data_IF_630483590279
#
_entry.id   IF_630483590279
#
_cell.length_a   1.000
_cell.length_b   1.000
_cell.length_c   1.000
_cell.angle_alpha   90.00
_cell.angle_beta   90.00
_cell.angle_gamma   90.00
#
_symmetry.space_group_name_H-M   'P 1'
#
loop_
_entity.id
_entity.type
_entity.pdbx_description
1 polymer ?
#
# COMPACT_ATOMS: atom_id res chain seq x y z
N UNK A 1 -15.04 15.57 11.21
CA UNK A 1 -15.35 14.40 10.48
C UNK A 1 -16.50 13.70 11.65
N UNK A 2 -17.77 13.58 11.34
CA UNK A 2 -18.42 13.13 11.92
C UNK A 2 -18.46 11.87 12.98
N UNK A 3 -19.01 11.64 14.23
CA UNK A 3 -19.00 10.22 14.65
C UNK A 3 -19.47 9.14 14.01
N UNK A 4 -20.21 8.96 13.44
CA UNK A 4 -21.12 7.98 12.32
C UNK A 4 -19.30 7.38 11.48
N UNK A 5 -18.91 8.88 10.48
CA UNK A 5 -18.08 8.23 9.73
C UNK A 5 -16.42 7.74 10.33
N UNK A 6 -16.52 8.40 11.53
CA UNK A 6 -15.47 7.67 12.33
C UNK A 6 -15.41 6.30 12.87
N UNK A 7 -16.92 5.85 13.42
CA UNK A 7 -17.52 4.70 13.90
C UNK A 7 -17.21 3.65 12.69
N UNK A 8 -17.77 4.24 11.25
CA UNK A 8 -17.94 3.31 10.47
C UNK A 8 -16.64 2.53 9.74
N UNK A 9 -15.63 4.09 9.37
CA UNK A 9 -14.65 3.43 8.67
C UNK A 9 -13.39 3.04 9.87
N UNK A 10 -13.84 3.14 11.03
CA UNK A 10 -12.63 1.95 12.21
C UNK A 10 -13.40 0.67 12.16
N UNK A 11 -14.30 0.32 12.48
CA UNK A 11 -14.91 -0.88 12.54
C UNK A 11 -14.82 -1.74 11.39
N UNK A 12 -14.55 -1.06 10.07
CA UNK A 12 -14.58 -1.61 8.50
C UNK A 12 -13.10 -1.67 8.24
N UNK A 13 -11.97 -0.80 8.82
CA UNK A 13 -10.60 -0.71 8.56
C UNK A 13 -10.26 -1.86 9.94
N UNK A 14 -10.95 -1.53 10.98
CA UNK A 14 -10.24 -2.67 11.65
C UNK A 14 -10.32 -4.26 11.80
N UNK A 15 -11.92 -4.10 11.64
CA UNK A 15 -12.01 -5.92 10.95
C UNK A 15 -11.47 -6.46 9.74
N UNK A 16 -11.32 -5.51 8.88
CA UNK A 16 -10.38 -5.61 7.60
C UNK A 16 -9.02 -5.86 7.65
N UNK A 17 -8.16 -5.11 8.45
CA UNK A 17 -7.17 -5.21 9.18
C UNK A 17 -6.85 -6.78 10.34
N UNK A 18 -7.48 -6.66 10.28
CA UNK A 18 -7.36 -8.11 11.14
C UNK A 18 -7.25 -9.59 10.57
N UNK A 19 -8.61 -9.59 9.53
CA UNK A 19 -8.34 -10.78 8.50
C UNK A 19 -7.04 -10.48 7.37
N UNK A 20 -7.33 -9.05 7.10
CA UNK A 20 -5.45 -9.06 6.33
C UNK A 20 -4.70 -9.25 6.69
N UNK A 21 -4.03 -9.53 8.05
CA UNK A 21 -3.12 -10.01 9.22
C UNK A 21 -2.94 -11.26 8.90
N UNK A 22 -4.27 -11.74 9.13
CA UNK A 22 -4.61 -13.40 9.70
C UNK A 22 -4.67 -14.17 8.05
N UNK A 23 -5.55 -13.42 7.05
CA UNK A 23 -5.13 -14.83 6.25
C UNK A 23 -4.69 -13.90 4.86
N UNK A 24 -4.32 -13.02 4.98
CA UNK A 24 -3.69 -12.11 3.52
C UNK A 24 -4.72 -11.90 2.40
N UNK A 25 -6.12 -11.65 3.19
CA UNK A 25 -7.16 -11.31 2.15
C UNK A 25 -8.43 -10.33 2.91
N UNK A 26 -8.70 -10.36 2.59
CA UNK A 26 -10.35 -8.90 3.00
C UNK A 26 -10.95 -9.69 2.41
N UNK A 27 -12.43 -10.47 3.25
CA UNK A 27 -13.63 -10.86 2.80
C UNK A 27 -14.13 -9.73 2.01
N UNK A 28 -14.62 -10.51 0.43
CA UNK A 28 -15.19 -9.38 -0.26
C UNK A 28 -16.99 -8.67 0.01
N UNK A 29 -17.48 -9.67 1.25
CA UNK A 29 -18.79 -8.81 2.02
C UNK A 29 -18.24 -7.68 2.89
N UNK A 30 -16.73 -7.61 3.50
CA UNK A 30 -16.67 -6.61 4.17
C UNK A 30 -16.06 -4.95 3.64
N UNK A 31 -15.13 -5.33 2.27
CA UNK A 31 -15.06 -4.44 1.36
C UNK A 31 -16.21 -3.65 0.74
N UNK A 32 -16.95 -4.55 -0.50
CA UNK A 32 -18.34 -4.54 -1.06
C UNK A 32 -19.05 -3.53 0.35
N UNK A 33 -19.79 -4.12 1.14
CA UNK A 33 -20.36 -3.59 2.36
C UNK A 33 -20.24 -2.05 2.99
N UNK A 34 -18.85 -2.33 3.02
CA UNK A 34 -18.27 -0.78 3.53
C UNK A 34 -18.86 0.10 2.27
N UNK A 35 -18.25 -0.30 1.31
CA UNK A 35 -18.12 0.75 -0.16
C UNK A 35 -19.97 0.62 -0.39
N UNK A 36 -20.80 0.20 0.00
CA UNK A 36 -21.73 0.06 -0.48
C UNK A 36 -22.73 1.16 1.13
N UNK A 37 -22.26 0.72 2.05
CA UNK A 37 -22.52 1.86 3.51
C UNK A 37 -22.22 3.43 3.19
N UNK A 38 -20.80 3.53 2.49
CA UNK A 38 -20.25 5.09 2.07
C UNK A 38 -21.12 5.35 1.36
N UNK A 39 -21.81 5.02 0.30
CA UNK A 39 -22.72 5.11 -0.88
C UNK A 39 -24.03 5.61 -0.37
N UNK A 40 -24.82 4.16 0.47
CA UNK A 40 -25.63 4.92 1.12
C UNK A 40 -25.97 6.29 2.32
N UNK A 41 -24.89 6.55 2.93
CA UNK A 41 -24.84 7.03 3.68
C UNK A 41 -24.54 8.38 2.90
N UNK A 42 -23.62 8.62 2.55
CA UNK A 42 -23.95 10.18 0.82
C UNK A 42 -25.33 10.19 0.85
N UNK A 43 -25.93 9.21 0.28
CA UNK A 43 -27.09 9.37 -0.27
C UNK A 43 -28.35 9.96 0.80
N UNK A 44 -28.33 9.65 1.91
CA UNK A 44 -28.76 9.56 3.31
C UNK A 44 -28.42 11.11 3.41
N UNK A 45 -27.46 11.49 3.47
CA UNK A 45 -26.93 12.67 4.21
C UNK A 45 -27.34 14.05 2.90
N UNK A 46 -27.57 13.80 1.81
CA UNK A 46 -28.08 14.81 0.67
C UNK A 46 -29.87 15.02 0.57
N UNK A 47 -30.31 13.56 1.10
CA UNK A 47 -31.91 13.60 1.69
C UNK A 47 -31.95 14.88 3.02
N UNK A 48 -31.31 14.12 3.96
CA UNK A 48 -31.44 15.22 5.05
C UNK A 48 -30.98 16.94 4.97
N UNK A 49 -30.25 17.09 4.28
CA UNK A 49 -29.63 18.30 4.09
C UNK A 49 -30.58 19.12 3.18
N UNK A 50 -31.40 18.13 2.30
CA UNK A 50 -32.45 19.15 1.26
C UNK A 50 -30.98 19.66 0.00
N UNK A 51 -29.90 19.12 -0.14
CA UNK A 51 -28.96 19.08 -1.16
C UNK A 51 -28.40 18.03 -2.07
N UNK A 52 -27.82 18.69 -2.96
CA UNK A 52 -27.18 17.90 -4.20
C UNK A 52 -25.34 17.46 -3.62
N UNK A 53 -24.57 18.79 -2.91
CA UNK A 53 -23.97 18.88 -2.86
C UNK A 53 -22.96 17.58 -2.07
N UNK A 54 -23.74 16.83 -0.63
CA UNK A 54 -23.46 15.49 -0.77
C UNK A 54 -22.82 14.32 -1.47
N UNK A 55 -24.01 14.20 -2.38
CA UNK A 55 -23.94 13.36 -3.40
C UNK A 55 -23.02 13.68 -4.55
N UNK A 56 -22.77 14.34 -4.57
CA UNK A 56 -21.45 15.19 -5.84
C UNK A 56 -20.16 14.75 -5.05
N UNK A 57 -20.22 15.20 -3.71
CA UNK A 57 -18.72 14.96 -3.03
C UNK A 57 -18.51 13.41 -2.76
N UNK A 58 -19.38 12.32 -2.68
CA UNK A 58 -19.72 11.68 -2.51
C UNK A 58 -18.95 10.69 -3.50
N UNK A 59 -19.46 10.98 -5.01
CA UNK A 59 -19.08 10.40 -6.15
C UNK A 59 -18.15 11.08 -6.90
N UNK A 60 -17.44 11.96 -6.34
CA UNK A 60 -16.05 12.55 -6.81
C UNK A 60 -15.19 11.88 -6.31
N UNK A 61 -15.14 12.03 -4.82
CA UNK A 61 -14.30 10.78 -3.95
C UNK A 61 -13.96 9.45 -4.59
N UNK A 62 -15.45 8.96 -4.58
CA UNK A 62 -15.23 7.74 -5.09
C UNK A 62 -14.68 7.63 -6.48
N UNK A 63 -14.90 8.50 -7.11
CA UNK A 63 -14.04 8.33 -8.42
C UNK A 63 -12.99 8.42 -8.42
N UNK A 64 -12.35 9.63 -7.55
CA UNK A 64 -10.43 9.75 -7.81
C UNK A 64 -9.89 8.66 -6.74
N UNK A 65 -10.50 8.60 -5.05
CA UNK A 65 -10.15 7.43 -4.76
C UNK A 65 -10.01 5.61 -5.84
N UNK A 66 -10.95 5.82 -5.64
CA UNK A 66 -11.20 4.48 -6.84
C UNK A 66 -10.61 4.03 -7.84
N UNK A 67 -10.33 5.58 -8.95
CA UNK A 67 -9.32 5.64 -10.26
C UNK A 67 -7.54 5.09 -9.41
N UNK A 68 -7.64 5.73 -8.25
CA UNK A 68 -6.24 5.82 -7.66
C UNK A 68 -5.70 4.27 -7.60
N UNK A 69 -7.20 3.68 -6.57
CA UNK A 69 -6.78 2.19 -6.21
C UNK A 69 -6.71 1.15 -8.11
N UNK A 70 -7.42 2.06 -8.68
CA UNK A 70 -7.59 0.81 -9.86
C UNK A 70 -5.59 1.31 -10.50
N UNK A 71 -5.35 2.46 -10.50
CA UNK A 71 -3.80 2.60 -11.17
C UNK A 71 -2.64 2.02 -10.13
N UNK A 72 -3.25 2.14 -8.65
CA UNK A 72 -2.23 0.89 -8.42
C UNK A 72 -1.88 -0.59 -7.82
N UNK A 73 -3.66 -0.76 -8.54
CA UNK A 73 -4.14 -2.34 -8.98
C UNK A 73 -3.20 -3.05 -10.08
N UNK A 74 -3.27 -2.13 -11.42
CA UNK A 74 -2.90 -2.30 -12.41
C UNK A 74 -1.40 -2.19 -12.32
N UNK A 75 -0.85 -1.50 -11.08
CA UNK A 75 0.66 -1.35 -11.24
C UNK A 75 1.25 -2.20 -10.82
N UNK A 76 0.12 -3.32 -9.99
CA UNK A 76 0.67 -4.87 -9.13
C UNK A 76 0.77 -4.16 -7.64
N UNK A 77 1.01 -2.97 -7.04
CA UNK A 77 1.51 -2.19 -5.66
C UNK A 77 0.19 -3.00 -4.86
N UNK A 78 -1.00 -2.55 -5.18
CA UNK A 78 -2.12 -2.82 -4.35
C UNK A 78 -2.89 -4.28 -4.46
N UNK A 79 -3.65 -4.68 -3.65
CA UNK A 79 -4.62 -6.12 -4.01
C UNK A 79 -6.15 -5.27 -4.62
N UNK A 80 -6.71 -5.93 -5.00
CA UNK A 80 -8.44 -5.75 -5.21
C UNK A 80 -9.08 -5.31 -4.04
N UNK A 81 -8.85 -5.87 -2.86
CA UNK A 81 -9.48 -5.11 -1.62
C UNK A 81 -8.90 -3.90 -1.10
N UNK A 82 -7.64 -3.65 -1.39
CA UNK A 82 -7.06 -2.26 -0.84
C UNK A 82 -7.97 -1.36 -1.82
N UNK A 83 -7.93 -1.69 -2.85
CA UNK A 83 -8.99 -0.84 -3.69
C UNK A 83 -10.53 -0.11 -3.85
N UNK A 84 -10.57 -1.32 -3.42
CA UNK A 84 -12.29 -1.45 -2.99
C UNK A 84 -12.18 -0.73 -1.68
N UNK A 85 -11.56 -0.96 -0.55
CA UNK A 85 -11.52 -0.23 0.73
C UNK A 85 -11.36 1.37 0.59
N UNK A 86 -10.45 1.60 -0.39
CA UNK A 86 -9.86 3.19 -1.05
C UNK A 86 -10.49 3.80 -1.32
N UNK A 87 -11.72 3.49 -2.16
CA UNK A 87 -13.27 3.94 -2.84
C UNK A 87 -14.14 3.70 -2.19
N UNK A 88 -14.38 2.88 -0.82
CA UNK A 88 -15.00 3.40 0.09
C UNK A 88 -15.05 4.41 0.94
N UNK A 89 -13.44 4.71 1.25
CA UNK A 89 -13.16 5.70 2.24
C UNK A 89 -13.13 6.78 1.49
N UNK A 90 -13.13 7.09 0.21
CA UNK A 90 -13.09 8.80 -0.84
C UNK A 90 -14.87 8.06 -0.95
N UNK A 91 -15.80 7.29 -1.19
CA UNK A 91 -16.88 7.90 -0.98
C UNK A 91 -17.15 8.04 0.52
N UNK A 92 -16.82 7.75 1.22
CA UNK A 92 -17.53 8.00 2.80
C UNK A 92 -16.85 9.27 3.39
N UNK A 93 -15.19 9.88 2.73
CA UNK A 93 -15.40 11.17 3.20
C UNK A 93 -15.75 12.39 2.40
N UNK A 94 -15.83 12.01 0.74
CA UNK A 94 -16.44 12.56 -0.38
C UNK A 94 -14.82 13.51 -0.36
N UNK A 95 -14.97 14.10 -1.59
CA UNK A 95 -14.15 15.41 -2.05
C UNK A 95 -14.99 17.03 -2.61
N UNK A 96 -15.02 18.01 -2.02
CA UNK A 96 -15.60 18.99 -1.98
C UNK A 96 -14.48 20.21 -1.61
N UNK A 97 -14.82 21.20 -2.50
CA UNK A 97 -13.99 22.17 -2.76
C UNK A 97 -13.85 22.93 -0.80
N UNK A 98 -12.78 23.40 -0.33
CA UNK A 98 -13.07 23.20 1.04
C UNK A 98 -12.69 22.09 2.16
N UNK A 99 -13.19 20.85 1.98
CA UNK A 99 -12.67 19.70 2.53
C UNK A 99 -11.53 19.01 1.61
N UNK A 100 -10.42 18.85 3.08
CA UNK A 100 -9.32 18.34 3.07
C UNK A 100 -9.30 17.03 3.59
N UNK A 101 -10.08 16.30 4.32
CA UNK A 101 -9.97 15.21 5.14
C UNK A 101 -9.69 13.95 4.08
N UNK A 102 -10.32 14.33 2.90
CA UNK A 102 -9.71 13.22 1.70
C UNK A 102 -7.90 13.44 1.61
N UNK A 103 -7.76 14.45 1.53
CA UNK A 103 -6.67 15.17 0.24
C UNK A 103 -5.49 14.39 1.88
N UNK A 104 -5.75 14.62 2.77
CA UNK A 104 -4.75 14.39 4.36
C UNK A 104 -4.76 13.86 4.85
N UNK A 105 -5.94 12.35 4.22
CA UNK A 105 -5.74 10.53 4.69
C UNK A 105 -4.98 10.15 3.36
N UNK A 106 -5.09 10.75 2.48
CA UNK A 106 -3.73 10.34 1.29
C UNK A 106 -2.74 10.28 1.52
N UNK A 107 -2.46 11.65 2.30
CA UNK A 107 -1.02 11.70 2.73
C UNK A 107 -0.80 11.27 3.98
N UNK A 108 -1.49 11.30 4.99
CA UNK A 108 -1.30 10.12 5.99
C UNK A 108 -0.82 8.48 5.77
N UNK A 109 -1.64 8.31 4.89
CA UNK A 109 -2.14 6.57 4.35
C UNK A 109 -0.32 6.48 3.78
N UNK A 110 -0.03 7.65 2.80
CA UNK A 110 1.50 7.80 2.09
C UNK A 110 2.79 7.39 3.32
N UNK A 111 2.11 7.97 4.32
CA UNK A 111 3.40 7.99 5.35
C UNK A 111 3.57 6.49 6.17
N UNK A 112 2.06 6.20 6.55
CA UNK A 112 2.08 4.83 7.40
C UNK A 112 1.83 3.97 6.43
N UNK A 113 1.57 4.08 5.28
CA UNK A 113 2.21 3.08 4.23
C UNK A 113 3.49 2.76 4.11
N UNK A 114 4.14 3.43 4.22
CA UNK A 114 5.54 3.47 4.04
C UNK A 114 6.48 3.29 5.49
N UNK A 115 6.24 3.73 6.54
CA UNK A 115 6.51 3.83 7.61
C UNK A 115 6.14 2.02 8.23
N UNK A 116 5.06 1.68 7.67
CA UNK A 116 4.32 0.11 8.27
C UNK A 116 5.28 -1.05 7.15
N UNK A 117 5.33 -0.97 6.01
CA UNK A 117 6.24 -1.20 5.12
C UNK A 117 7.51 -1.69 5.28
N UNK A 118 8.20 -0.41 5.92
CA UNK A 118 9.52 -0.62 6.61
C UNK A 118 9.45 -1.49 7.80
N UNK A 119 8.93 -1.37 8.70
CA UNK A 119 9.00 -2.03 9.51
C UNK A 119 8.66 -3.39 9.44
N UNK A 120 7.93 -3.45 8.56
CA UNK A 120 7.28 -4.87 8.19
C UNK A 120 8.17 -6.07 7.90
N UNK A 121 9.04 -5.00 6.87
CA UNK A 121 10.08 -5.96 6.05
C UNK A 121 11.28 -6.05 6.95
N UNK A 122 11.31 -5.22 7.43
CA UNK A 122 12.96 -5.19 8.81
C UNK A 122 12.29 -6.31 9.87
N UNK A 123 10.92 -6.59 10.69
CA UNK A 123 10.49 -7.59 10.89
C UNK A 123 10.45 -8.85 10.68
N UNK A 124 10.69 -9.38 9.59
CA UNK A 124 10.65 -10.25 8.82
C UNK A 124 11.90 -11.06 8.40
N UNK A 125 13.06 -9.65 7.97
CA UNK A 125 14.17 -10.24 7.98
C UNK A 125 14.64 -10.29 8.83
N UNK A 126 14.78 -10.17 10.21
CA UNK A 126 14.55 -10.22 11.73
C UNK A 126 14.29 -11.68 11.98
N UNK A 127 13.18 -11.90 11.67
CA UNK A 127 12.85 -12.87 12.18
C UNK A 127 13.08 -14.04 11.16
N UNK A 128 13.40 -14.21 9.83
CA UNK A 128 14.23 -15.17 9.13
C UNK A 128 15.27 -14.82 8.72
N UNK A 129 16.64 -14.45 9.85
CA UNK A 129 17.95 -13.86 9.62
C UNK A 129 18.72 -14.56 8.87
N UNK A 130 19.22 -16.07 9.08
CA UNK A 130 19.67 -16.47 8.69
C UNK A 130 19.66 -16.91 7.15
N UNK A 131 17.98 -17.07 6.64
CA UNK A 131 17.78 -17.28 5.38
C UNK A 131 17.62 -15.64 4.72
N UNK A 132 17.45 -14.63 5.28
CA UNK A 132 17.44 -13.56 4.85
C UNK A 132 19.67 -13.06 4.79
N UNK A 133 19.81 -13.55 5.56
CA UNK A 133 21.61 -12.59 5.01
C UNK A 133 21.99 -13.98 4.32
N UNK A 134 22.15 -15.20 3.73
CA UNK A 134 22.44 -15.48 3.07
C UNK A 134 22.16 -15.50 1.45
N UNK A 135 20.44 -14.87 1.19
CA UNK A 135 20.06 -14.06 0.24
C UNK A 135 20.34 -13.15 -0.23
N UNK A 136 20.52 -11.80 1.25
CA UNK A 136 21.89 -10.50 1.07
C UNK A 136 22.77 -10.90 0.23
N UNK A 137 23.43 -11.81 0.36
CA UNK A 137 24.95 -11.80 0.11
C UNK A 137 25.08 -12.70 -1.66
N UNK A 138 24.17 -13.20 -1.76
CA UNK A 138 23.74 -13.55 -3.32
C UNK A 138 22.94 -12.34 -3.99
N UNK A 139 22.50 -11.52 -3.24
CA UNK A 139 21.96 -10.42 -3.79
C UNK A 139 22.89 -9.29 -4.63
N UNK A 140 23.37 -8.64 -3.66
CA UNK A 140 25.23 -7.55 -3.10
C UNK A 140 26.11 -8.39 -4.51
N UNK A 141 26.27 -9.69 -5.15
CA UNK A 141 27.23 -10.09 -6.10
C UNK A 141 26.63 -9.68 -7.45
N UNK A 142 25.01 -9.68 -7.74
CA UNK A 142 24.58 -9.40 -8.95
C UNK A 142 25.14 -8.30 -9.49
N UNK A 143 25.61 -8.06 -10.64
CA UNK A 143 26.36 -6.79 -11.20
C UNK A 143 26.02 -6.09 -10.92
N UNK A 144 24.10 -5.95 -11.38
CA UNK A 144 23.43 -4.98 -11.68
C UNK A 144 23.77 -4.12 -9.94
N UNK A 145 23.57 -4.71 -8.67
CA UNK A 145 23.35 -4.11 -7.58
C UNK A 145 24.57 -3.74 -7.06
N UNK A 146 25.55 -4.58 -7.89
CA UNK A 146 27.14 -4.00 -7.39
C UNK A 146 27.35 -2.68 -8.41
N UNK A 147 26.81 -2.37 -9.43
CA UNK A 147 27.00 -1.22 -10.31
C UNK A 147 26.22 0.02 -9.58
N UNK A 148 24.65 -0.21 -9.00
CA UNK A 148 24.19 0.51 -8.30
C UNK A 148 24.63 1.13 -6.83
N UNK A 149 24.89 0.12 -6.38
CA UNK A 149 26.09 0.36 -4.94
C UNK A 149 26.93 1.10 -5.50
N UNK A 150 28.09 1.49 -6.49
CA UNK A 150 29.16 2.58 -6.99
C UNK A 150 28.39 3.52 -7.25
N UNK A 151 27.14 3.64 -7.87
CA UNK A 151 26.87 4.64 -8.24
C UNK A 151 26.24 5.47 -6.86
N UNK A 152 26.14 5.22 -6.28
CA UNK A 152 25.38 5.04 -5.27
C UNK A 152 26.55 6.09 -3.99
N UNK A 153 27.54 5.09 -3.99
CA UNK A 153 28.85 5.44 -2.94
C UNK A 153 29.42 6.78 -3.91
N UNK A 154 29.88 7.12 -5.04
CA UNK A 154 30.16 7.71 -5.61
C UNK A 154 28.88 9.33 -5.76
N UNK A 155 27.89 9.19 -5.34
CA UNK A 155 27.08 10.34 -5.59
C UNK A 155 27.02 10.84 -4.20
N UNK A 156 27.16 10.44 -2.79
CA UNK A 156 27.57 10.27 -1.67
C UNK A 156 28.72 11.31 -1.59
N UNK A 157 29.57 10.01 -2.22
CA UNK A 157 31.15 11.32 -1.60
C UNK A 157 30.92 12.25 -2.91
N UNK A 158 30.42 12.33 -4.13
CA UNK A 158 30.15 13.70 -4.65
C UNK A 158 29.23 15.06 -3.64
N UNK A 159 28.38 14.57 -2.83
CA UNK A 159 27.82 15.03 -2.33
C UNK A 159 28.41 15.50 -0.70
N UNK A 160 29.16 14.73 0.00
CA UNK A 160 30.41 15.07 1.04
C UNK A 160 31.71 16.52 0.50
N UNK A 161 31.95 15.79 -1.19
CA UNK A 161 32.91 17.01 -1.06
C UNK A 161 31.43 18.59 -1.43
N UNK A 162 30.88 18.48 -1.81
CA UNK A 162 29.90 19.79 -1.71
C UNK A 162 29.74 20.35 -0.53
N UNK A 163 29.53 19.18 0.38
CA UNK A 163 29.19 19.80 1.94
C UNK A 163 30.67 20.77 2.51
N UNK A 164 31.58 20.46 2.03
CA UNK A 164 32.83 20.92 2.19
C UNK A 164 33.23 22.42 2.02
N UNK A 165 32.51 22.47 0.48
CA UNK A 165 32.11 23.98 -0.59
C UNK A 165 30.97 24.85 0.42
N UNK A 166 30.12 23.87 0.51
CA UNK A 166 28.41 25.20 0.64
C UNK A 166 28.46 25.18 1.87
N UNK A 167 28.96 24.28 2.95
CA UNK A 167 29.04 24.39 4.68
C UNK A 167 27.20 24.08 5.17
N UNK A 168 26.89 23.15 4.43
CA UNK A 168 25.34 23.09 4.51
C UNK A 168 25.22 21.47 4.94
N UNK A 169 24.59 21.73 6.60
CA UNK A 169 24.58 20.10 7.49
C UNK A 169 23.25 19.44 6.58
N UNK A 170 22.20 19.64 6.08
CA UNK A 170 21.28 19.43 5.19
C UNK A 170 21.48 18.44 4.11
N UNK A 171 22.66 18.42 3.44
CA UNK A 171 23.52 17.95 1.89
C UNK A 171 24.06 16.76 3.06
N UNK A 172 24.56 16.36 3.93
CA UNK A 172 25.20 15.19 4.78
C UNK A 172 23.69 14.23 5.47
N UNK A 173 22.90 15.11 5.63
CA UNK A 173 21.67 14.40 5.77
C UNK A 173 21.21 13.82 4.63
N UNK A 174 21.14 14.65 3.84
CA UNK A 174 20.97 13.91 2.33
C UNK A 174 21.63 12.84 1.73
N UNK A 175 22.96 12.53 1.85
CA UNK A 175 23.95 11.88 1.69
C UNK A 175 23.95 10.68 2.38
N UNK A 176 23.36 10.62 3.91
CA UNK A 176 23.22 9.84 5.13
C UNK A 176 22.07 8.88 4.31
N UNK A 177 20.67 9.70 4.10
CA UNK A 177 19.56 9.08 3.38
C UNK A 177 19.46 8.17 2.03
N UNK A 178 20.27 8.69 1.47
CA UNK A 178 20.76 8.44 -0.18
C UNK A 178 21.27 7.03 0.23
N UNK A 179 22.30 6.91 0.74
CA UNK A 179 23.02 5.44 1.28
C UNK A 179 22.11 4.66 1.86
N UNK A 180 20.91 5.12 3.05
CA UNK A 180 20.30 4.31 3.69
C UNK A 180 19.35 3.81 2.73
N UNK A 181 18.78 4.76 1.43
CA UNK A 181 17.59 4.53 0.55
C UNK A 181 18.41 3.22 -0.26
N UNK A 182 19.64 3.29 -0.87
CA UNK A 182 20.15 2.20 -1.05
C UNK A 182 20.24 0.75 -0.46
N UNK A 183 20.56 0.21 0.52
CA UNK A 183 20.33 -0.38 1.70
C UNK A 183 18.48 -0.93 2.05
N UNK A 184 18.09 0.10 2.38
CA UNK A 184 16.32 -0.33 2.22
C UNK A 184 15.74 -1.16 1.01
N UNK A 185 16.59 -0.57 -0.29
CA UNK A 185 15.94 -0.68 -1.49
C UNK A 185 16.38 -2.70 -1.96
N UNK A 186 17.81 -2.91 -1.42
CA UNK A 186 18.05 -4.05 -1.40
C UNK A 186 17.32 -5.10 -0.41
N UNK A 187 16.73 -4.58 0.66
CA UNK A 187 16.40 -5.05 2.26
C UNK A 187 14.95 -5.49 1.14
N UNK A 188 14.16 -4.62 0.80
CA UNK A 188 12.95 -5.11 0.07
C UNK A 188 13.04 -6.30 -0.81
N UNK A 189 13.81 -6.10 -1.93
CA UNK A 189 14.29 -6.69 -2.88
C UNK A 189 14.89 -8.18 -2.59
N UNK A 190 15.43 -8.20 -1.54
CA UNK A 190 15.53 -9.89 -0.70
C UNK A 190 14.31 -10.65 -0.18
N UNK A 191 13.91 -9.18 0.33
CA UNK A 191 12.67 -10.03 1.43
C UNK A 191 11.36 -10.47 0.16
N UNK A 192 11.26 -9.64 -0.58
CA UNK A 192 9.83 -9.13 -1.75
C UNK A 192 10.37 -11.07 -2.48
N UNK A 193 11.45 -11.18 -2.51
CA UNK A 193 11.87 -12.64 -3.88
C UNK A 193 11.87 -13.76 -2.91
N UNK A 194 12.82 -13.57 -1.76
CA UNK A 194 12.84 -14.64 -0.62
C UNK A 194 12.02 -14.86 0.52
N UNK A 195 11.67 -14.19 1.30
CA UNK A 195 10.86 -14.43 2.35
C UNK A 195 8.94 -14.28 2.00
N UNK A 196 8.78 -13.24 1.35
CA UNK A 196 7.71 -13.24 0.74
C UNK A 196 7.18 -14.79 -0.48
N UNK A 197 7.77 -15.37 -1.39
CA UNK A 197 7.56 -16.19 -2.21
C UNK A 197 7.21 -17.61 -1.39
N UNK A 198 6.26 -17.75 -1.05
CA UNK A 198 6.30 -19.13 -1.00
C UNK A 198 5.59 -20.35 -2.00
N UNK A 199 5.66 -21.63 -1.59
CA UNK A 199 5.26 -22.65 -2.26
C UNK A 199 3.83 -22.92 -1.57
N UNK A 200 2.91 -22.96 -2.32
CA UNK A 200 1.52 -23.41 -2.25
C UNK A 200 0.73 -24.12 -3.02
N UNK A 201 0.36 -25.21 -2.67
CA UNK A 201 -0.39 -25.98 -3.41
C UNK A 201 -1.27 -25.83 -4.35
N UNK A 202 -1.67 -26.36 -5.33
CA UNK A 202 -2.85 -25.90 -6.34
C UNK A 202 -4.05 -25.98 -5.84
N UNK A 203 -3.85 -26.46 -4.89
CA UNK A 203 -6.14 -26.45 -4.22
C UNK A 203 -6.00 -25.50 -3.05
N UNK A 204 -4.59 -24.90 -2.68
CA UNK A 204 -5.12 -23.69 -1.78
C UNK A 204 -5.25 -22.44 -2.57
N UNK A 205 -4.91 -22.23 -3.98
CA UNK A 205 -4.65 -21.65 -4.55
C UNK A 205 -6.15 -20.36 -4.59
N UNK A 206 -6.60 -19.08 -4.06
CA UNK A 206 -7.41 -18.92 -4.54
C UNK A 206 -7.18 -17.53 -5.62
N UNK A 207 -8.57 -16.93 -5.94
CA UNK A 207 -8.69 -15.89 -7.09
C UNK A 207 -7.70 -14.94 -6.57
N UNK A 208 -6.85 -14.52 -7.39
CA UNK A 208 -6.04 -12.84 -7.31
C UNK A 208 -4.60 -13.82 -7.27
N UNK A 209 -4.59 -14.87 -6.38
CA UNK A 209 -2.58 -15.32 -6.29
C UNK A 209 -1.82 -15.10 -7.00
N UNK A 210 -0.42 -14.34 -6.53
CA UNK A 210 0.67 -13.88 -7.26
C UNK A 210 1.40 -14.83 -7.54
N UNK A 211 1.35 -15.96 -8.80
CA UNK A 211 2.02 -17.01 -9.30
C UNK A 211 3.28 -16.48 -10.21
N UNK A 212 4.55 -16.34 -9.05
CA UNK A 212 5.81 -15.63 -9.62
C UNK A 212 5.96 -16.03 -11.08
N UNK A 213 5.78 -17.10 -11.74
CA UNK A 213 6.47 -17.76 -13.03
C UNK A 213 5.69 -18.63 -13.87
N UNK A 214 5.83 -18.55 -15.36
CA UNK A 214 4.83 -19.33 -16.28
C UNK A 214 4.93 -21.00 -15.24
N UNK A 215 3.86 -21.80 -15.42
CA UNK A 215 3.64 -22.81 -15.21
C UNK A 215 3.76 -23.77 -17.15
N UNK A 216 4.48 -24.43 -16.99
CA UNK A 216 4.68 -25.51 -18.27
C UNK A 216 4.94 -26.53 -17.91
N UNK A 217 4.13 -27.53 -18.77
CA UNK A 217 3.86 -29.17 -18.26
C UNK A 217 3.80 -29.30 -19.36
N UNK A 218 4.42 -30.38 -19.57
CA UNK A 218 4.77 -31.50 -20.57
C UNK A 218 5.14 -30.19 -22.00
N UNK A 219 5.69 -29.52 -22.03
CA UNK A 219 6.34 -28.14 -23.05
C UNK A 219 5.36 -27.31 -23.29
N UNK A 220 3.53 -27.54 -22.76
CA UNK A 220 3.01 -26.73 -23.01
C UNK A 220 2.86 -25.60 -21.88
N UNK A 221 2.49 -24.33 -22.21
CA UNK A 221 2.58 -23.48 -21.11
C UNK A 221 0.60 -23.50 -20.23
N UNK A 222 0.64 -23.37 -19.17
CA UNK A 222 -0.56 -24.18 -18.50
C UNK A 222 -1.11 -22.77 -18.31
N UNK A 223 -0.20 -22.55 -18.01
CA UNK A 223 -0.35 -20.83 -16.90
C UNK A 223 0.72 -19.96 -17.18
N UNK A 224 0.23 -19.14 -18.25
CA UNK A 224 1.13 -17.43 -18.74
C UNK A 224 1.50 -16.29 -17.07
N UNK A 225 2.25 -15.85 -16.60
CA UNK A 225 2.55 -15.17 -15.76
C UNK A 225 1.44 -13.83 -15.48
N UNK A 226 0.73 -13.26 -14.64
CA UNK A 226 -0.41 -12.03 -14.99
C UNK A 226 -0.12 -11.35 -13.75
N UNK A 227 0.08 -10.17 -13.77
CA UNK A 227 -0.11 -8.82 -12.80
C UNK A 227 -1.38 -9.43 -11.90
N UNK A 228 -2.14 -9.59 -13.14
CA UNK A 228 -3.71 -8.79 -11.84
C UNK A 228 -3.80 -10.84 -10.94
N UNK A 229 -2.77 -11.31 -11.33
CA UNK A 229 -2.91 -13.05 -10.22
C UNK A 229 -3.93 -13.74 -11.16
N UNK A 230 -4.01 -14.97 -10.52
CA UNK A 230 -4.73 -16.28 -11.03
C UNK A 230 -6.21 -15.56 -10.85
N UNK A 231 -6.71 -16.58 -12.59
CA UNK A 231 -8.35 -16.52 -12.20
C UNK A 231 -8.71 -17.53 -11.96
N UNK A 232 -9.73 -17.76 -11.45
CA UNK A 232 -10.71 -19.59 -11.16
C UNK A 232 -10.06 -20.50 -12.89
N UNK A 233 -10.48 -19.76 -13.70
CA UNK A 233 -10.09 -20.53 -15.18
C UNK A 233 -8.55 -20.81 -14.97
N UNK A 234 -7.46 -20.11 -14.68
CA UNK A 234 -6.25 -20.48 -14.59
C UNK A 234 -5.66 -21.77 -13.49
N UNK A 235 -6.41 -21.23 -12.25
CA UNK A 235 -6.61 -22.75 -11.01
C UNK A 235 -7.62 -23.99 -11.78
N UNK A 236 -8.24 -23.79 -12.30
CA UNK A 236 -8.95 -25.11 -13.29
C UNK A 236 -8.04 -25.44 -14.24
N UNK A 237 -7.20 -24.91 -14.66
CA UNK A 237 -6.29 -25.32 -15.79
C UNK A 237 -4.93 -25.99 -14.99
N UNK A 238 -4.45 -25.19 -14.35
CA UNK A 238 -3.48 -25.85 -13.12
C UNK A 238 -3.91 -27.41 -12.56
N UNK A 239 -4.77 -27.11 -11.97
CA UNK A 239 -5.83 -28.53 -11.54
C UNK A 239 -5.59 -29.44 -12.73
N UNK A 240 -6.30 -29.49 -13.84
CA UNK A 240 -6.45 -30.54 -15.14
C UNK A 240 -5.13 -30.90 -15.37
N UNK A 241 -3.93 -30.03 -15.30
CA UNK A 241 -2.64 -30.45 -15.75
C UNK A 241 -1.66 -31.18 -14.47
N UNK A 242 -2.72 -31.38 -13.39
CA UNK A 242 -2.08 -32.38 -12.29
C UNK A 242 -0.78 -31.15 -11.70
N UNK A 243 -0.78 -29.88 -11.59
CA UNK A 243 -0.02 -29.16 -10.72
C UNK A 243 0.26 -29.52 -9.52
N UNK A 244 1.04 -29.82 -8.75
CA UNK A 244 0.61 -29.86 -7.29
C UNK A 244 0.78 -28.81 -6.81
N UNK A 245 2.16 -28.48 -6.84
CA UNK A 245 2.69 -27.00 -6.24
C UNK A 245 2.80 -25.63 -7.04
N UNK A 246 2.99 -25.06 -7.34
CA UNK A 246 3.51 -23.36 -7.53
C UNK A 246 4.11 -22.74 -6.70
N UNK A 247 4.85 -21.59 -7.21
CA UNK A 247 5.56 -20.65 -6.35
C UNK A 247 4.32 -19.26 -6.69
N UNK A 248 4.10 -18.63 -5.16
CA UNK A 248 3.11 -17.84 -5.01
C UNK A 248 4.05 -16.59 -4.37
N UNK A 249 3.81 -15.64 -4.29
CA UNK A 249 4.29 -13.83 -4.06
C UNK A 249 2.97 -13.84 -2.99
N UNK A 250 3.40 -13.59 -1.59
CA UNK A 250 2.74 -13.07 -0.48
C UNK A 250 2.79 -11.76 -0.21
N UNK A 251 1.30 -11.02 -0.46
CA UNK A 251 1.75 -9.60 0.25
C UNK A 251 2.14 -8.96 1.65
N UNK A 252 2.50 -8.16 1.47
CA UNK A 252 2.83 -7.76 2.70
C UNK A 252 0.80 -7.33 3.08
N UNK A 253 0.41 -7.50 4.86
CA UNK A 253 -0.70 -6.91 4.60
C UNK A 253 -1.08 -5.42 4.95
N UNK A 254 -1.61 -4.92 3.93
CA UNK A 254 -1.22 -3.42 4.05
C UNK A 254 -2.24 -2.31 4.09
N UNK A 255 -3.89 -3.27 5.08
CA UNK A 255 -5.01 -2.31 5.18
C UNK A 255 -4.48 -2.54 6.90
N UNK A 256 -3.82 -2.44 7.69
CA UNK A 256 -3.06 -1.97 8.90
C UNK A 256 -3.05 -0.41 8.87
N UNK A 257 -1.90 -0.31 7.41
CA UNK A 257 -1.49 0.59 7.27
C UNK A 257 -3.11 2.20 7.00
N UNK A 258 -3.91 1.60 6.53
CA UNK A 258 -5.18 2.41 6.22
C UNK A 258 -5.80 2.57 7.39
N UNK A 259 -5.98 1.60 8.29
CA UNK A 259 -6.25 2.19 9.48
C UNK A 259 -5.39 3.11 11.02
N UNK A 260 -4.01 2.99 10.40
CA UNK A 260 -3.25 3.91 11.11
C UNK A 260 -3.99 4.92 10.45
N UNK A 261 -3.77 5.16 9.66
CA UNK A 261 -3.82 6.94 8.65
C UNK A 261 -5.34 7.33 8.74
N UNK A 262 -6.09 6.35 9.12
CA UNK A 262 -7.59 6.96 9.89
C UNK A 262 -7.48 6.92 10.88
N UNK A 263 -6.98 6.58 12.00
CA UNK A 263 -6.80 7.17 13.15
C UNK A 263 -6.13 8.46 13.39
N UNK A 264 -4.95 8.34 12.62
CA UNK A 264 -4.31 9.62 12.69
C UNK A 264 -4.89 10.55 12.31
N UNK A 265 -5.65 10.70 11.47
CA UNK A 265 -6.54 11.67 10.66
C UNK A 265 -7.17 12.29 11.49
N UNK A 266 -7.65 11.43 12.66
CA UNK A 266 -8.69 12.24 13.71
C UNK A 266 -7.97 13.18 14.48
N UNK A 267 -6.78 13.05 15.01
CA UNK A 267 -5.86 13.21 15.86
C UNK A 267 -4.63 14.87 14.72
N UNK A 268 -4.87 14.37 14.21
CA UNK A 268 -4.18 15.37 13.00
C UNK A 268 -4.92 16.38 12.44
N UNK A 269 -6.03 16.17 11.96
CA UNK A 269 -7.15 17.20 11.76
C UNK A 269 -7.17 18.62 12.41
N UNK A 270 -7.89 18.28 13.79
CA UNK A 270 -8.21 19.63 14.86
C UNK A 270 -6.81 20.66 14.74
N UNK A 271 -5.65 19.44 14.82
CA UNK A 271 -4.64 20.03 14.95
C UNK A 271 -3.79 20.84 13.76
N UNK A 272 -4.15 20.64 12.53
CA UNK A 272 -3.58 21.15 11.36
C UNK A 272 -4.83 22.29 11.17
N UNK A 273 -5.81 22.42 11.44
CA UNK A 273 -6.99 23.05 11.20
C UNK A 273 -6.62 24.48 12.57
N UNK A 274 -6.39 24.04 13.50
CA UNK A 274 -5.70 25.24 14.65
C UNK A 274 -4.77 25.80 14.14
N UNK A 275 -4.17 25.21 13.92
CA UNK A 275 -2.63 26.11 13.18
C UNK A 275 -2.94 27.03 11.69
N UNK A 276 -3.79 26.58 10.84
CA UNK A 276 -3.98 27.20 10.11
C UNK A 276 -5.29 28.37 10.03
N UNK A 277 -5.82 28.46 10.87
CA UNK A 277 -6.39 29.51 11.72
C UNK A 277 -6.10 30.19 12.55
N UNK A 278 -4.38 30.27 13.18
CA UNK A 278 -3.66 31.11 13.38
C UNK A 278 -2.73 31.75 12.76
N UNK A 279 -2.47 30.87 11.55
CA UNK A 279 -1.60 31.58 10.46
C UNK A 279 -2.63 32.58 9.72
N UNK A 280 -4.20 32.02 9.83
CA UNK A 280 -4.89 33.34 9.07
C UNK A 280 -4.74 34.85 9.91
N UNK A 281 -4.73 34.71 10.97
CA UNK A 281 -5.16 35.64 12.13
C UNK A 281 -3.65 36.30 11.64
N UNK A 282 -2.53 36.06 11.45
CA UNK A 282 -1.60 36.52 11.82
C UNK A 282 -0.82 37.32 10.36
N UNK A 283 -1.80 36.62 9.10
CA UNK A 283 -1.45 37.12 8.26
C UNK A 283 -2.50 38.53 7.86
N UNK A 284 -3.60 38.31 8.16
CA UNK A 284 -4.86 39.63 8.52
C UNK A 284 -4.69 40.46 8.96
N UNK A 285 -3.74 40.69 9.87
CA UNK A 285 -3.80 42.04 10.90
C UNK A 285 -2.81 42.56 10.49
#
# INVERSE_FOLDING_TARGET
MDYVVFSAGFLALFFASVTDFRSREVPDLLSYGFLSFSIAYGLLKAWVLGSWQPVLAMLSGLVVFGGLGLLLLYGGQWGGADMKLLAALGALFGLWVGQYDALLFLVLLLFTGAAYGIVYTLALAAAHREAFVSALREQLVLPRVRWARRITLAACFLILLLVFIVRTTPLLLFAVLLYLFFWLWVTVRVVENELLTKEYAVAQLTEGDWVTHDVVVHGKTVYKKSELGVTKKDIAALRRAKVKRVMVKEGIPFVPSFLAAFILLWFVKPVLVSLLMRLATIVGG
#
